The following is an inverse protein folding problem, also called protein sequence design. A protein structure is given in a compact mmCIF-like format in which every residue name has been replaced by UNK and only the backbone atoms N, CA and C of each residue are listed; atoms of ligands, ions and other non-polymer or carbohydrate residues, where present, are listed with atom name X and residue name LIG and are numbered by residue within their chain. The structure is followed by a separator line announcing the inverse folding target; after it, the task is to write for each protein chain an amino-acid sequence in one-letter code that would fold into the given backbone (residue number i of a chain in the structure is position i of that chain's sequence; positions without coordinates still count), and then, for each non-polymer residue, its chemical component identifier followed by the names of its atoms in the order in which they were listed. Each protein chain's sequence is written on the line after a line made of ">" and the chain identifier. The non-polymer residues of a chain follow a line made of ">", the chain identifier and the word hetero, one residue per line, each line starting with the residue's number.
data_IF_856855138973
#
_entry.id   IF_856855138973
#
_cell.length_a   1.000
_cell.length_b   1.000
_cell.length_c   1.000
_cell.angle_alpha   90.00
_cell.angle_beta   90.00
_cell.angle_gamma   90.00
#
_symmetry.space_group_name_H-M   'P 1'
#
loop_
_entity.id
_entity.type
_entity.pdbx_description
1 polymer ?
#
# COMPACT_ATOMS: atom_id res chain seq x y z
N UNK A 1 -8.15 2.79 -7.17
CA UNK A 1 -6.90 2.47 -8.65
C UNK A 1 -5.50 2.43 -7.37
N UNK A 2 -4.88 1.60 -8.09
CA UNK A 2 -3.01 1.38 -7.22
C UNK A 2 -2.12 2.04 -8.26
N UNK A 3 -2.22 2.83 -9.05
CA UNK A 3 -1.19 3.40 -10.06
C UNK A 3 -0.41 3.87 -9.65
N UNK A 4 1.01 4.41 -9.72
CA UNK A 4 2.45 5.32 -9.28
C UNK A 4 2.11 6.64 -10.01
N UNK A 5 1.08 7.13 -11.17
CA UNK A 5 0.99 8.29 -11.65
C UNK A 5 -0.78 8.44 -11.71
N UNK A 6 -1.06 9.83 -11.35
CA UNK A 6 -2.36 9.91 -11.09
C UNK A 6 -2.74 9.72 -9.52
N UNK A 7 -3.98 9.52 -9.92
CA UNK A 7 -5.27 9.37 -8.86
C UNK A 7 -4.76 9.86 -7.27
N UNK A 8 -5.12 8.96 -6.37
CA UNK A 8 -5.49 9.91 -4.89
C UNK A 8 -3.89 10.25 -4.34
N UNK A 9 -2.49 9.33 -4.54
CA UNK A 9 -1.67 9.72 -3.92
C UNK A 9 -1.01 11.05 -4.66
N UNK A 10 -1.38 11.37 -6.07
CA UNK A 10 -1.12 12.54 -6.75
C UNK A 10 -2.15 13.60 -6.39
N UNK A 11 -3.29 13.49 -6.05
CA UNK A 11 -3.76 14.60 -5.26
C UNK A 11 -3.32 15.00 -3.90
N UNK A 12 -2.67 14.10 -3.02
CA UNK A 12 -1.76 14.22 -1.71
C UNK A 12 -1.09 15.42 -2.24
N UNK A 13 -0.23 14.73 -3.13
CA UNK A 13 1.59 15.41 -3.63
C UNK A 13 0.45 16.86 -3.79
N UNK A 14 -0.39 16.96 -5.04
CA UNK A 14 -0.76 18.36 -5.48
C UNK A 14 -0.89 19.20 -4.20
N UNK A 15 -1.84 19.02 -3.14
CA UNK A 15 -2.22 19.17 -1.75
C UNK A 15 -0.88 19.68 -1.03
N UNK A 16 -0.36 18.88 -0.84
CA UNK A 16 1.19 19.02 -0.03
C UNK A 16 2.00 20.45 -0.37
N UNK A 17 1.79 20.08 -1.96
CA UNK A 17 2.47 21.36 -2.85
C UNK A 17 1.63 22.51 -2.81
N UNK A 18 0.74 22.59 -2.64
CA UNK A 18 -0.27 23.96 -2.96
C UNK A 18 -0.23 24.54 -1.50
N UNK A 19 -0.22 23.59 -0.37
CA UNK A 19 -0.21 24.28 0.91
C UNK A 19 1.35 24.92 1.16
N UNK A 20 2.27 24.22 0.83
CA UNK A 20 3.28 24.25 0.92
C UNK A 20 4.04 23.59 2.36
N UNK A 21 3.04 22.26 2.50
CA UNK A 21 3.98 21.80 3.63
C UNK A 21 5.08 20.86 3.49
N UNK A 22 5.95 21.03 4.47
CA UNK A 22 7.14 20.56 4.34
C UNK A 22 7.35 18.93 4.74
N UNK A 23 6.62 18.10 3.99
CA UNK A 23 6.19 16.60 4.38
C UNK A 23 7.28 15.83 3.59
N UNK A 24 7.58 14.64 4.05
CA UNK A 24 7.74 13.24 3.05
C UNK A 24 6.90 13.00 2.43
N UNK A 25 6.43 12.46 1.16
CA UNK A 25 5.45 11.65 0.77
C UNK A 25 6.08 10.65 -0.23
N UNK A 26 5.75 9.26 0.59
CA UNK A 26 5.84 7.78 0.05
C UNK A 26 4.47 7.46 -0.80
N UNK A 27 4.64 6.91 -2.52
CA UNK A 27 3.76 6.07 -2.69
C UNK A 27 3.53 4.61 -3.02
N UNK A 28 2.84 3.91 -2.10
CA UNK A 28 3.05 2.28 -2.13
C UNK A 28 1.96 1.97 -3.46
N UNK A 29 2.44 1.78 -4.68
CA UNK A 29 1.66 2.26 -5.51
C UNK A 29 2.21 1.21 -6.75
N UNK A 30 1.49 0.58 -7.87
CA UNK A 30 2.19 -0.17 -9.31
C UNK A 30 2.55 0.90 -10.36
N UNK A 31 3.42 0.56 -10.29
CA UNK A 31 4.48 1.36 -11.91
C UNK A 31 4.00 1.45 -12.40
N UNK A 32 3.82 2.57 -13.69
CA UNK A 32 3.05 2.58 -14.71
C UNK A 32 3.51 1.26 -15.89
N UNK A 33 2.78 0.57 -15.89
CA UNK A 33 3.12 -0.82 -16.71
C UNK A 33 1.58 -1.80 -16.81
N UNK A 34 1.59 -2.37 -18.00
CA UNK A 34 0.31 -3.41 -18.02
C UNK A 34 0.41 -4.07 -17.21
N UNK A 35 -0.48 -4.58 -16.15
CA UNK A 35 -0.58 -5.72 -15.46
C UNK A 35 -1.07 -7.04 -15.95
N UNK A 36 -0.57 -8.22 -15.60
CA UNK A 36 -0.94 -9.36 -16.57
C UNK A 36 -1.46 -10.31 -15.51
N UNK A 37 -2.83 -11.06 -15.61
CA UNK A 37 -3.87 -12.16 -15.11
C UNK A 37 -3.00 -12.86 -14.21
N UNK A 38 -2.97 -13.39 -12.88
CA UNK A 38 -2.55 -13.98 -11.95
C UNK A 38 -3.37 -13.68 -10.47
N UNK A 39 -2.91 -14.48 -9.81
CA UNK A 39 -3.21 -14.98 -8.55
C UNK A 39 -2.85 -13.84 -7.70
N UNK A 40 -4.19 -13.11 -6.69
CA UNK A 40 -3.92 -12.13 -6.23
C UNK A 40 -2.37 -11.71 -5.38
N UNK A 41 -2.10 -12.63 -4.56
CA UNK A 41 -1.62 -12.95 -3.94
C UNK A 41 0.59 -12.65 -4.57
N UNK A 42 0.45 -13.44 -5.62
CA UNK A 42 1.37 -13.14 -6.83
C UNK A 42 1.61 -12.07 -6.95
N UNK A 43 0.30 -10.95 -8.08
CA UNK A 43 0.68 -9.90 -8.07
C UNK A 43 0.87 -8.82 -6.72
N UNK A 44 0.50 -9.00 -5.82
CA UNK A 44 0.72 -8.22 -4.66
C UNK A 44 2.30 -8.51 -4.62
N UNK A 45 3.03 -9.35 -4.10
CA UNK A 45 4.05 -9.55 -4.25
C UNK A 45 5.12 -8.68 -5.60
N UNK A 46 4.77 -9.12 -6.36
CA UNK A 46 4.99 -8.83 -7.51
C UNK A 46 5.14 -7.76 -7.83
N UNK A 47 4.41 -6.56 -7.33
CA UNK A 47 4.39 -5.24 -8.18
C UNK A 47 4.33 -4.35 -6.42
N UNK A 48 4.96 -5.24 -5.68
CA UNK A 48 5.74 -4.21 -4.22
C UNK A 48 4.30 -3.65 -3.82
N UNK A 49 3.31 -3.95 -3.67
CA UNK A 49 2.25 -3.54 -2.91
C UNK A 49 1.09 -4.31 -1.95
N UNK A 50 2.44 -4.87 -1.39
CA UNK A 50 2.01 -6.40 -0.30
C UNK A 50 2.44 -5.61 1.17
N UNK A 51 2.25 -6.58 2.21
CA UNK A 51 2.55 -5.74 3.45
C UNK A 51 4.28 -5.85 3.30
N UNK A 52 4.83 -6.44 2.92
CA UNK A 52 6.66 -6.44 2.89
C UNK A 52 6.81 -5.46 2.50
N UNK A 53 6.32 -4.79 1.40
CA UNK A 53 6.80 -3.57 0.56
C UNK A 53 5.93 -2.21 1.12
N UNK A 54 4.94 -2.44 1.85
CA UNK A 54 4.60 -0.90 2.80
C UNK A 54 5.66 -1.14 3.57
N UNK A 55 5.93 -2.05 4.64
CA UNK A 55 6.88 -1.71 5.93
C UNK A 55 8.24 -1.36 5.63
N UNK A 56 8.66 -1.76 4.21
CA UNK A 56 10.22 -1.23 3.69
C UNK A 56 9.58 0.14 3.56
N UNK A 57 8.59 0.31 3.05
CA UNK A 57 8.19 1.69 2.82
C UNK A 57 8.20 2.75 3.96
N UNK A 58 7.69 2.44 5.13
CA UNK A 58 8.21 3.20 6.24
C UNK A 58 9.15 2.86 7.14
N UNK A 59 9.37 2.19 6.33
CA UNK A 59 11.15 2.11 7.10
C UNK A 59 12.35 3.05 6.61
N UNK A 60 12.06 3.36 5.36
CA UNK A 60 12.70 4.15 4.00
C UNK A 60 12.45 5.72 4.91
N UNK A 61 11.03 6.06 4.96
CA UNK A 61 10.26 6.84 5.28
C UNK A 61 11.00 7.34 6.89
N UNK A 62 11.00 6.99 7.76
CA UNK A 62 11.65 6.93 9.05
C UNK A 62 13.30 6.73 8.99
N UNK A 63 13.69 6.08 8.39
CA UNK A 63 15.40 6.16 8.37
C UNK A 63 15.53 5.22 9.41
N UNK A 64 14.46 4.25 9.90
CA UNK A 64 14.57 3.29 10.89
C UNK A 64 14.17 1.71 10.88
N UNK A 65 14.70 0.93 11.15
CA UNK A 65 13.49 -0.46 11.37
C UNK A 65 12.17 -0.39 12.22
N UNK A 66 11.45 -1.17 11.74
CA UNK A 66 10.36 -0.91 12.73
C UNK A 66 10.58 -2.61 13.27
N UNK A 67 10.15 -2.12 14.65
CA UNK A 67 9.78 -3.67 15.16
C UNK A 67 8.86 -4.43 15.37
N UNK A 68 8.49 -4.84 13.90
CA UNK A 68 7.04 -5.73 13.14
C UNK A 68 7.84 -6.81 12.86
N UNK A 69 7.58 -8.08 13.40
CA UNK A 69 8.03 -9.32 12.46
C UNK A 69 6.73 -9.92 12.25
N UNK A 70 6.84 -10.95 11.41
CA UNK A 70 5.81 -12.27 10.60
C UNK A 70 4.74 -12.81 11.41
N UNK A 71 4.85 -12.45 12.89
CA UNK A 71 3.89 -12.96 14.07
C UNK A 71 2.63 -11.85 14.18
N UNK A 72 3.26 -10.86 14.02
CA UNK A 72 2.59 -9.63 14.48
C UNK A 72 1.61 -9.42 13.04
N UNK A 73 1.90 -9.92 11.88
CA UNK A 73 1.26 -9.98 10.30
C UNK A 73 0.25 -10.55 10.52
N UNK A 74 0.27 -12.11 10.76
CA UNK A 74 -0.59 -12.93 11.56
C UNK A 74 -2.09 -12.65 12.28
N UNK A 75 -1.55 -11.87 13.56
CA UNK A 75 -2.60 -11.67 14.66
C UNK A 75 -3.95 -10.05 13.75
N UNK A 76 -3.43 -9.72 12.67
CA UNK A 76 -4.51 -8.28 12.37
C UNK A 76 -5.30 -8.79 11.48
N UNK A 77 -6.82 -8.17 12.25
CA UNK A 77 -8.06 -8.34 12.05
C UNK A 77 -8.01 -8.08 10.28
N UNK A 78 -7.36 -8.38 9.39
CA UNK A 78 -8.03 -8.49 8.11
C UNK A 78 -8.88 -10.22 7.59
N UNK A 79 -9.05 -11.11 8.75
CA UNK A 79 -9.99 -12.27 8.93
C UNK A 79 -11.54 -12.06 8.98
N UNK A 80 -11.13 -10.62 9.81
CA UNK A 80 -12.63 -10.47 10.45
C UNK A 80 -13.16 -9.10 8.93
N UNK A 81 -12.59 -8.39 8.78
CA UNK A 81 -13.02 -7.74 7.64
C UNK A 81 -13.00 -7.75 6.25
N UNK A 82 -12.73 -8.91 5.76
CA UNK A 82 -13.20 -10.01 4.42
C UNK A 82 -14.25 -10.59 4.98
N UNK A 83 -14.44 -11.18 6.22
CA UNK A 83 -15.77 -11.73 5.85
C UNK A 83 -16.78 -11.08 6.20
N UNK A 84 -16.76 -9.87 6.83
CA UNK A 84 -18.19 -9.21 6.60
C UNK A 84 -18.75 -8.89 5.58
N UNK A 85 -17.78 -7.99 4.42
CA UNK A 85 -18.01 -7.83 3.44
C UNK A 85 -17.98 -8.76 2.37
N UNK A 86 -18.33 -9.71 2.05
CA UNK A 86 -18.34 -11.05 1.49
C UNK A 86 -19.74 -11.51 1.37
N UNK A 87 -20.43 -11.13 2.88
CA UNK A 87 -22.05 -11.38 2.71
C UNK A 87 -22.89 -10.13 2.38
N UNK A 88 -22.00 -9.04 2.09
CA UNK A 88 -23.13 -8.17 1.28
C UNK A 88 -23.40 -7.99 0.02
N UNK A 89 -22.63 -8.63 -0.89
CA UNK A 89 -22.17 -9.02 -2.20
C UNK A 89 -22.87 -10.52 -2.65
N UNK A 90 -24.10 -10.62 -2.20
CA UNK A 90 -24.73 -11.80 -2.68
C UNK A 90 -26.45 -11.52 -2.77
#
# INVERSE_FOLDING_TARGET
>A
NHTSIGGLGSCVAEMIAKFGIATKLIKVAINDTYLQGASRTFLMERYGIDIKSLLRAIESLLGEKVDITEADLTTSRLDSFFNENQQEAL
#
